data_IF_023125409228
#
_entry.id   IF_023125409228
#
_cell.length_a   1.000
_cell.length_b   1.000
_cell.length_c   1.000
_cell.angle_alpha   90.00
_cell.angle_beta   90.00
_cell.angle_gamma   90.00
#
_symmetry.space_group_name_H-M   'P 1'
#
loop_
_entity.id
_entity.type
_entity.pdbx_description
1 polymer ?
#
# COMPACT_ATOMS: atom_id res chain seq x y z
N UNK A 1 -11.05 -12.30 -3.10
CA UNK A 1 -10.95 -11.98 -1.73
C UNK A 1 -11.60 -10.77 -1.84
N UNK A 2 -11.69 -9.23 -2.62
CA UNK A 2 -12.28 -8.61 -1.86
C UNK A 2 -13.81 -8.68 -2.06
N UNK A 3 -14.60 -8.94 -2.70
CA UNK A 3 -15.62 -9.69 -3.55
C UNK A 3 -16.18 -10.99 -1.98
N UNK A 4 -15.43 -11.53 -1.55
CA UNK A 4 -15.47 -12.61 -0.51
C UNK A 4 -14.98 -12.34 0.89
N UNK A 5 -15.48 -10.88 1.39
CA UNK A 5 -15.37 -10.62 2.04
C UNK A 5 -16.08 -11.05 3.97
N UNK A 6 -15.38 -11.76 4.99
CA UNK A 6 -16.56 -11.68 6.17
C UNK A 6 -16.52 -9.99 6.71
N UNK A 7 -18.02 -10.67 6.50
CA UNK A 7 -18.28 -9.22 7.88
C UNK A 7 -17.68 -9.79 8.95
N UNK A 8 -17.04 -8.85 9.24
CA UNK A 8 -15.84 -8.47 10.90
C UNK A 8 -16.10 -7.10 11.14
N UNK A 9 -16.30 -7.50 12.44
CA UNK A 9 -16.16 -5.96 13.12
C UNK A 9 -15.38 -4.90 13.63
N UNK A 10 -14.19 -5.78 13.35
CA UNK A 10 -13.11 -5.13 13.74
C UNK A 10 -12.17 -4.31 12.83
N UNK A 11 -12.16 -2.58 13.14
CA UNK A 11 -12.07 -1.87 11.62
C UNK A 11 -10.82 -1.72 11.07
N UNK A 12 -9.77 -2.54 11.50
CA UNK A 12 -8.24 -2.86 11.02
C UNK A 12 -8.40 -4.30 10.46
N UNK A 13 -9.04 -5.18 10.21
CA UNK A 13 -8.40 -6.46 9.81
C UNK A 13 -9.33 -6.46 8.82
N UNK A 14 -9.35 -7.18 7.70
CA UNK A 14 -9.88 -7.64 6.75
C UNK A 14 -10.04 -9.17 6.64
N UNK A 15 -10.99 -10.31 6.70
CA UNK A 15 -11.14 -11.24 6.41
C UNK A 15 -11.79 -11.90 4.89
N UNK A 16 -11.28 -12.49 4.60
CA UNK A 16 -11.73 -13.68 3.17
C UNK A 16 -11.73 -15.14 3.07
N UNK A 17 -12.48 -15.50 2.62
CA UNK A 17 -12.59 -16.97 2.13
C UNK A 17 -11.86 -17.38 0.84
N UNK A 18 -11.05 -18.30 1.36
CA UNK A 18 -10.19 -18.78 0.10
C UNK A 18 -10.53 -20.25 0.52
N UNK A 19 -11.54 -20.97 -0.47
CA UNK A 19 -12.03 -22.36 -0.31
C UNK A 19 -12.58 -22.21 0.95
N UNK A 20 -12.35 -23.13 1.85
CA UNK A 20 -12.83 -23.43 3.30
C UNK A 20 -12.35 -22.51 4.46
N UNK A 21 -10.92 -22.25 4.54
CA UNK A 21 -10.20 -21.36 4.44
C UNK A 21 -10.32 -20.07 4.93
N UNK A 22 -10.16 -19.46 5.87
CA UNK A 22 -10.32 -17.68 6.24
C UNK A 22 -9.07 -17.44 6.48
N UNK A 23 -8.73 -16.42 5.36
CA UNK A 23 -7.42 -16.03 5.44
C UNK A 23 -7.72 -14.65 5.86
N UNK A 24 -6.77 -13.75 7.21
CA UNK A 24 -6.52 -12.52 7.47
C UNK A 24 -5.46 -11.61 6.49
N UNK A 25 -6.12 -10.54 6.62
CA UNK A 25 -5.05 -9.29 6.38
C UNK A 25 -5.05 -8.51 7.26
N UNK A 26 -4.39 -8.03 8.25
CA UNK A 26 -4.16 -7.17 9.90
C UNK A 26 -2.65 -6.32 9.24
N UNK A 27 -2.41 -5.76 10.50
CA UNK A 27 -1.32 -4.78 10.13
C UNK A 27 0.11 -5.75 10.71
N UNK A 28 -0.38 -6.83 10.59
CA UNK A 28 0.82 -7.88 11.28
C UNK A 28 1.53 -8.44 9.67
N UNK A 29 0.38 -8.81 8.97
CA UNK A 29 0.63 -9.23 7.93
C UNK A 29 0.98 -8.33 6.71
N UNK A 30 0.37 -6.88 6.95
CA UNK A 30 1.05 -5.85 5.98
C UNK A 30 2.88 -5.43 6.10
N UNK A 31 3.03 -5.50 7.40
CA UNK A 31 4.10 -5.37 8.26
C UNK A 31 5.05 -6.36 8.13
N UNK A 32 4.96 -7.60 7.60
CA UNK A 32 5.60 -9.11 6.92
C UNK A 32 5.89 -8.55 5.79
N UNK A 33 4.34 -8.36 5.10
CA UNK A 33 4.74 -7.87 3.52
C UNK A 33 5.23 -6.65 2.98
N UNK A 34 5.44 -6.00 3.77
CA UNK A 34 6.48 -4.83 2.87
C UNK A 34 7.43 -4.34 3.53
N UNK A 35 7.65 -4.69 4.85
CA UNK A 35 9.02 -4.32 6.02
C UNK A 35 9.07 -2.93 6.33
N UNK A 36 7.90 -2.07 6.47
CA UNK A 36 7.68 -1.01 6.66
C UNK A 36 7.40 -0.46 8.09
N UNK A 37 8.42 -0.15 8.96
CA UNK A 37 7.95 0.17 10.47
C UNK A 37 6.32 0.50 10.68
N UNK A 38 6.02 0.01 11.76
CA UNK A 38 4.88 -0.53 11.89
C UNK A 38 4.85 -0.25 13.82
N UNK A 39 5.85 0.33 14.34
CA UNK A 39 5.82 0.85 16.11
C UNK A 39 4.63 2.24 15.89
N UNK A 40 4.01 2.21 17.06
CA UNK A 40 2.90 2.74 17.69
C UNK A 40 3.86 3.86 18.25
N UNK A 41 2.91 5.08 17.92
CA UNK A 41 3.23 6.43 18.00
C UNK A 41 1.78 7.12 18.39
N UNK A 42 1.28 8.12 19.42
CA UNK A 42 0.46 8.46 19.23
C UNK A 42 -0.11 9.46 18.87
N UNK A 43 1.17 10.66 18.21
CA UNK A 43 0.35 11.49 16.46
C UNK A 43 0.94 11.19 15.59
N UNK A 44 0.27 9.84 15.18
CA UNK A 44 0.31 9.22 14.15
C UNK A 44 0.60 10.62 12.71
N UNK A 45 -0.80 11.30 12.84
CA UNK A 45 -1.04 11.89 11.90
C UNK A 45 -0.83 13.20 11.45
N UNK A 46 -0.05 13.64 12.64
CA UNK A 46 -0.16 14.99 13.10
C UNK A 46 1.53 15.37 14.01
N UNK A 47 2.62 15.02 13.24
CA UNK A 47 4.12 14.85 13.37
C UNK A 47 4.32 16.77 14.03
N UNK A 48 4.43 16.95 14.97
CA UNK A 48 5.11 18.53 14.90
C UNK A 48 6.49 18.61 13.72
N UNK A 49 6.01 19.85 13.39
CA UNK A 49 6.94 20.50 12.24
C UNK A 49 7.21 21.58 12.21
N UNK A 50 7.91 22.83 12.48
CA UNK A 50 8.22 23.70 12.39
C UNK A 50 8.43 23.99 10.78
N UNK A 51 8.00 25.95 10.29
CA UNK A 51 7.96 26.37 9.24
C UNK A 51 9.20 26.81 9.26
N UNK A 52 10.40 26.68 8.89
CA UNK A 52 11.22 26.95 8.49
C UNK A 52 11.73 27.84 6.94
N UNK A 53 12.76 28.86 7.28
CA UNK A 53 13.34 29.16 5.40
C UNK A 53 13.41 28.20 4.33
N UNK A 54 14.24 27.18 5.14
CA UNK A 54 14.43 26.24 4.35
C UNK A 54 12.84 25.31 3.61
N UNK A 55 12.46 24.67 4.58
CA UNK A 55 11.01 24.49 4.56
C UNK A 55 10.75 25.03 3.41
N UNK A 56 10.65 26.16 3.50
CA UNK A 56 9.60 27.67 2.77
C UNK A 56 10.09 28.07 1.17
N UNK A 57 11.54 27.42 1.20
CA UNK A 57 12.31 27.58 -0.23
C UNK A 57 12.33 26.64 -0.62
N UNK A 58 12.36 25.10 -0.16
CA UNK A 58 12.09 23.91 -0.92
C UNK A 58 10.78 23.32 -1.22
N UNK A 59 9.88 24.16 -0.62
CA UNK A 59 8.34 24.34 -1.15
C UNK A 59 7.98 25.11 -2.19
N UNK A 60 8.45 26.49 -2.19
CA UNK A 60 9.05 27.03 -3.53
C UNK A 60 9.55 25.82 -4.89
N UNK A 61 10.49 25.66 -4.72
CA UNK A 61 11.36 24.85 -5.63
C UNK A 61 9.70 23.95 -6.17
N UNK A 62 9.47 23.26 -5.55
CA UNK A 62 8.11 22.19 -6.16
C UNK A 62 7.28 23.05 -6.39
N UNK A 63 6.66 24.51 -6.38
CA UNK A 63 5.67 25.03 -6.86
C UNK A 63 4.54 24.91 -5.80
N UNK A 64 4.83 24.60 -4.28
CA UNK A 64 3.49 24.59 -3.77
C UNK A 64 3.41 25.18 -2.52
N UNK A 65 2.57 25.79 -2.34
CA UNK A 65 2.09 27.05 -1.21
C UNK A 65 2.48 26.13 0.44
N UNK A 66 3.48 26.91 0.61
CA UNK A 66 4.18 26.33 2.33
C UNK A 66 2.51 25.36 3.05
N UNK A 67 1.70 25.70 3.00
CA UNK A 67 0.02 25.54 3.92
C UNK A 67 0.03 24.03 3.34
N UNK A 68 -0.18 23.60 1.97
CA UNK A 68 -0.61 22.75 0.90
C UNK A 68 0.67 21.84 0.68
N UNK A 69 0.37 20.53 1.14
CA UNK A 69 1.08 19.17 0.41
C UNK A 69 1.14 18.87 -1.02
N UNK A 70 2.28 18.57 -1.18
CA UNK A 70 2.62 18.49 -2.93
C UNK A 70 1.52 17.05 -3.39
N UNK A 71 0.81 17.10 -4.74
CA UNK A 71 -0.14 16.24 -5.28
C UNK A 71 1.34 15.42 -6.29
N UNK A 72 0.75 14.34 -6.78
CA UNK A 72 1.60 13.24 -7.35
C UNK A 72 2.17 14.33 -8.88
N UNK A 73 1.25 15.03 -9.03
CA UNK A 73 1.43 15.79 -10.56
C UNK A 73 2.45 17.00 -10.26
N UNK A 74 2.52 17.97 -8.66
CA UNK A 74 3.38 18.43 -8.69
C UNK A 74 4.98 18.04 -8.17
N UNK A 75 5.08 16.44 -7.55
CA UNK A 75 6.01 15.99 -7.74
C UNK A 75 6.75 15.66 -9.00
N UNK A 76 6.27 14.78 -9.93
CA UNK A 76 6.41 14.77 -11.46
C UNK A 76 6.95 15.80 -11.74
N UNK A 77 6.14 17.23 -11.65
CA UNK A 77 6.58 18.49 -12.04
C UNK A 77 7.95 18.81 -11.89
N UNK A 78 7.90 18.13 -10.47
CA UNK A 78 9.70 18.78 -10.00
C UNK A 78 10.49 17.92 -10.20
N UNK A 79 10.17 16.51 -10.29
CA UNK A 79 11.47 15.04 -10.96
C UNK A 79 12.21 16.07 -12.43
N UNK A 80 11.10 16.26 -13.57
CA UNK A 80 11.63 17.00 -14.77
C UNK A 80 12.97 18.30 -14.39
N UNK A 81 12.22 18.82 -13.30
CA UNK A 81 13.24 20.13 -12.98
C UNK A 81 14.41 19.83 -12.02
N UNK A 82 14.39 18.51 -11.35
CA UNK A 82 15.39 18.46 -10.25
C UNK A 82 17.27 18.19 -10.55
N UNK A 83 17.31 18.51 -12.07
CA UNK A 83 18.37 18.21 -12.42
C UNK A 83 20.11 18.67 -12.04
N UNK A 84 19.58 20.12 -11.63
CA UNK A 84 19.99 21.24 -10.90
C UNK A 84 19.86 21.31 -9.68
N UNK A 85 19.22 20.61 -8.97
CA UNK A 85 18.93 20.79 -7.28
C UNK A 85 20.32 20.09 -6.59
N UNK A 86 20.54 20.61 -5.48
CA UNK A 86 21.24 19.63 -4.33
C UNK A 86 21.07 18.24 -4.12
N UNK A 87 22.09 17.54 -4.08
CA UNK A 87 21.73 16.17 -3.17
C UNK A 87 20.80 15.93 -2.33
N UNK A 88 20.84 16.86 -1.17
CA UNK A 88 19.87 16.84 -0.42
C UNK A 88 18.06 16.85 -0.81
N UNK A 89 18.36 17.70 -1.39
CA UNK A 89 16.81 18.41 -1.67
C UNK A 89 16.38 17.22 -3.01
N UNK A 90 17.45 16.42 -3.90
CA UNK A 90 16.98 15.50 -4.36
C UNK A 90 16.47 13.97 -3.52
N UNK A 91 17.19 13.95 -2.68
CA UNK A 91 16.67 12.85 -1.35
C UNK A 91 15.53 13.06 -0.86
N UNK A 92 15.09 14.42 -0.69
CA UNK A 92 13.77 14.77 -0.11
C UNK A 92 13.05 15.02 -1.30
N UNK A 93 13.24 15.21 -2.58
CA UNK A 93 11.88 14.94 -3.59
C UNK A 93 11.51 13.20 -3.58
N UNK A 94 12.66 12.56 -3.98
CA UNK A 94 12.37 11.35 -3.75
C UNK A 94 11.71 10.55 -3.04
N UNK A 95 11.80 10.95 -1.35
CA UNK A 95 11.16 10.37 -0.66
C UNK A 95 9.62 10.46 -0.41
N UNK A 96 9.63 12.19 -1.06
CA UNK A 96 7.93 12.54 -1.43
C UNK A 96 7.27 11.74 -2.17
N UNK A 97 7.84 11.41 -3.31
CA UNK A 97 7.24 10.36 -4.33
C UNK A 97 7.21 9.16 -3.56
N UNK A 98 8.09 8.27 -2.94
CA UNK A 98 7.74 7.45 -2.34
C UNK A 98 6.26 7.30 -1.48
N UNK A 99 6.72 8.46 -0.37
CA UNK A 99 5.52 9.17 0.32
C UNK A 99 4.10 9.12 -0.77
N UNK A 100 4.39 10.11 -1.33
CA UNK A 100 2.89 10.57 -1.92
C UNK A 100 2.45 9.25 -3.12
N UNK A 101 3.18 8.40 -3.91
CA UNK A 101 2.75 7.70 -4.84
C UNK A 101 2.50 6.04 -4.19
N UNK A 102 3.19 5.93 -2.71
CA UNK A 102 3.21 4.40 -2.02
C UNK A 102 2.54 4.54 -0.63
N UNK A 103 2.63 5.09 -0.02
CA UNK A 103 2.38 4.95 1.38
C UNK A 103 1.37 6.16 1.67
N UNK A 104 0.66 6.86 0.70
CA UNK A 104 -0.58 7.80 1.22
C UNK A 104 -1.48 7.06 -0.69
N UNK A 105 -0.94 6.94 -1.25
CA UNK A 105 -1.70 6.14 -2.56
C UNK A 105 -2.46 6.93 -3.20
N UNK A 106 -2.91 7.87 -2.90
CA UNK A 106 -4.29 9.06 -3.17
C UNK A 106 -4.53 9.07 -4.87
N UNK A 107 -5.60 9.41 -5.15
CA UNK A 107 -6.00 9.74 -6.42
C UNK A 107 -4.75 11.05 -6.94
N UNK A 108 -4.36 10.95 -8.31
CA UNK A 108 -2.98 11.63 -8.52
C UNK A 108 -3.12 13.63 -8.39
N UNK A 109 -4.60 14.08 -8.70
CA UNK A 109 -4.54 15.39 -8.14
C UNK A 109 -4.97 15.68 -6.62
N UNK A 110 -5.24 14.68 -5.97
CA UNK A 110 -5.35 15.06 -4.40
C UNK A 110 -3.82 15.28 -3.41
N UNK A 111 -3.79 16.67 -3.12
CA UNK A 111 -2.91 17.37 -2.00
C UNK A 111 -2.50 15.81 -1.21
N UNK A 112 -1.43 16.00 -0.85
CA UNK A 112 -0.69 15.49 0.48
C UNK A 112 -1.23 15.67 1.62
N UNK A 113 -1.22 15.18 2.55
CA UNK A 113 -0.99 15.82 4.44
C UNK A 113 0.21 16.33 4.29
N UNK A 114 -0.15 17.74 4.56
CA UNK A 114 1.24 18.33 4.50
C UNK A 114 2.07 18.22 5.74
N UNK A 115 1.10 17.71 7.05
CA UNK A 115 1.94 17.68 8.40
C UNK A 115 2.62 16.45 8.21
N UNK A 116 2.49 15.09 7.32
CA UNK A 116 3.56 14.13 6.60
C UNK A 116 4.46 14.75 5.57
N UNK A 117 4.28 15.25 4.96
CA UNK A 117 4.84 15.62 4.22
C UNK A 117 5.98 16.52 4.25
N UNK A 118 6.10 17.15 5.32
CA UNK A 118 7.22 17.74 5.66
C UNK A 118 8.10 17.03 7.00
N UNK A 119 7.87 15.85 6.86
CA UNK A 119 9.09 15.01 7.69
C UNK A 119 10.36 14.73 6.82
N UNK A 120 9.95 15.29 5.11
CA UNK A 120 11.44 14.73 4.81
C UNK A 120 12.35 15.97 4.86
N UNK A 121 11.71 17.42 5.34
CA UNK A 121 13.11 18.15 6.13
C UNK A 121 13.99 17.77 7.13
N UNK A 122 13.37 16.20 7.95
CA UNK A 122 14.09 15.71 8.63
C UNK A 122 14.46 14.25 8.28
N UNK A 123 15.53 13.84 7.96
CA UNK A 123 15.66 12.87 6.99
C UNK A 123 15.61 11.20 8.27
N UNK A 124 16.11 11.99 8.97
CA UNK A 124 16.27 10.72 9.84
C UNK A 124 15.57 10.19 10.92
N UNK A 125 14.07 11.41 10.93
CA UNK A 125 12.90 11.34 11.54
C UNK A 125 12.30 10.52 10.62
N UNK A 126 12.22 11.08 9.17
CA UNK A 126 11.39 10.55 8.25
C UNK A 126 11.77 8.78 8.29
N UNK A 127 12.99 8.44 7.98
CA UNK A 127 13.45 6.98 7.55
C UNK A 127 12.68 6.42 8.97
N UNK A 128 12.97 6.60 9.58
CA UNK A 128 12.29 5.89 11.19
C UNK A 128 10.98 6.16 11.56
N UNK A 129 10.60 7.27 10.73
CA UNK A 129 8.79 7.02 10.98
C UNK A 129 8.02 6.04 10.47
N UNK A 130 6.91 5.72 11.66
CA UNK A 130 6.15 4.31 11.23
C UNK A 130 4.80 4.68 10.07
N UNK A 131 5.54 4.56 9.24
CA UNK A 131 5.06 4.47 7.88
C UNK A 131 4.53 3.58 7.71
N UNK A 132 4.61 2.30 7.63
CA UNK A 132 3.80 1.35 7.65
C UNK A 132 2.19 1.09 8.46
N UNK A 133 2.03 1.73 9.41
CA UNK A 133 0.80 2.14 10.35
C UNK A 133 -0.17 3.62 9.70
N UNK A 134 0.93 4.06 8.80
CA UNK A 134 0.29 5.26 7.67
C UNK A 134 -0.50 4.76 6.82
N UNK A 135 0.40 3.90 6.41
CA UNK A 135 -0.09 3.07 5.21
C UNK A 135 -0.92 2.38 5.11
N UNK A 136 -0.93 1.62 6.21
CA UNK A 136 -2.13 0.47 6.24
C UNK A 136 -3.39 1.17 6.71
N UNK A 137 -3.39 2.20 7.54
CA UNK A 137 -4.33 2.86 7.90
C UNK A 137 -5.36 3.48 6.58
N UNK A 138 -4.80 4.30 5.32
CA UNK A 138 -5.06 4.86 4.35
C UNK A 138 -5.92 3.31 3.75
N UNK A 139 -4.64 2.24 3.38
CA UNK A 139 -5.24 1.27 2.52
C UNK A 139 -6.63 0.88 3.38
N UNK A 140 -6.54 0.79 4.16
CA UNK A 140 -7.67 0.09 5.49
C UNK A 140 -9.55 0.86 5.09
N UNK A 141 -8.59 2.58 5.82
CA UNK A 141 -10.02 3.19 5.17
C UNK A 141 -10.33 3.51 3.62
N UNK A 142 -9.73 2.71 2.91
CA UNK A 142 -10.11 3.05 1.11
C UNK A 142 -11.09 1.57 1.17
N UNK A 143 -10.53 0.65 1.40
CA UNK A 143 -11.39 -1.15 1.31
C UNK A 143 -12.50 -1.31 2.38
N UNK A 144 -12.48 -1.33 3.75
CA UNK A 144 -13.31 -1.89 4.75
C UNK A 144 -14.77 -1.03 4.37
N UNK A 145 -15.71 -1.73 4.36
CA UNK A 145 -17.16 -1.48 3.85
C UNK A 145 -17.46 -0.84 3.24
N UNK A 146 -16.90 -1.06 2.05
CA UNK A 146 -16.91 -0.37 0.50
C UNK A 146 -18.11 -1.30 -0.17
N UNK A 147 -18.78 -0.84 -0.81
CA UNK A 147 -19.60 -2.02 -2.07
C UNK A 147 -18.81 -1.81 -2.68
N UNK A 148 -18.05 -2.69 -3.52
CA UNK A 148 -17.25 -2.98 -4.40
C UNK A 148 -17.60 -2.70 -6.07
N UNK A 149 -18.95 -2.87 -5.84
CA UNK A 149 -19.77 -2.82 -7.03
C UNK A 149 -19.08 -1.58 -7.85
N UNK A 150 -18.94 -1.92 -9.23
CA UNK A 150 -18.53 -1.25 -10.07
C UNK A 150 -17.07 -1.06 -10.41
N UNK A 151 -16.27 0.67 -10.27
CA UNK A 151 -15.00 1.14 -11.04
C UNK A 151 -14.54 1.70 -9.45
N UNK A 152 -13.80 0.96 -8.59
CA UNK A 152 -13.48 1.31 -7.37
C UNK A 152 -11.94 1.96 -7.29
N UNK A 153 -11.38 2.97 -6.89
CA UNK A 153 -9.31 3.49 -6.58
C UNK A 153 -9.60 2.82 -5.01
N UNK A 154 -8.14 2.01 -5.52
CA UNK A 154 -7.91 1.43 -3.93
C UNK A 154 -6.65 2.43 -3.59
N UNK A 155 -6.94 3.37 -2.31
CA UNK A 155 -6.16 4.40 -2.00
C UNK A 155 -4.88 3.51 -0.86
N UNK A 156 -3.62 4.31 -0.56
CA UNK A 156 -3.06 3.41 -0.12
C UNK A 156 -1.75 2.72 -0.58
N UNK A 157 -1.42 1.91 0.16
CA UNK A 157 -0.49 0.92 0.01
C UNK A 157 -1.05 -0.63 -1.05
N UNK A 158 -1.58 -0.05 -2.38
CA UNK A 158 -2.71 -1.53 -2.91
C UNK A 158 -1.96 -2.46 -3.20
N UNK A 159 -0.60 -2.37 -3.37
CA UNK A 159 0.10 -3.84 -3.80
C UNK A 159 0.22 -4.54 -2.85
N UNK A 160 0.41 -4.18 -1.29
CA UNK A 160 0.11 -5.29 -0.06
C UNK A 160 -0.88 -5.80 -0.26
N UNK A 161 -2.02 -5.39 -0.46
CA UNK A 161 -2.94 -6.27 -0.86
C UNK A 161 -2.86 -7.20 -2.31
N UNK A 162 -1.95 -6.86 -3.11
CA UNK A 162 -1.60 -7.65 -4.49
C UNK A 162 -1.18 -8.56 -4.01
N UNK A 163 -0.20 -8.99 -3.31
CA UNK A 163 0.74 -9.68 -2.46
C UNK A 163 0.35 -10.47 -1.60
N UNK A 164 -0.37 -9.79 -0.51
CA UNK A 164 -1.31 -10.94 0.01
C UNK A 164 -2.12 -11.66 -0.69
N UNK A 165 -2.81 -11.26 -1.61
CA UNK A 165 -3.28 -12.48 -2.48
C UNK A 165 -2.58 -13.29 -2.79
N UNK A 166 -1.80 -12.92 -3.65
CA UNK A 166 -0.34 -13.99 -4.46
C UNK A 166 -0.33 -15.27 -3.12
N UNK A 167 -0.20 -14.77 -1.98
CA UNK A 167 0.42 -15.69 -0.85
C UNK A 167 -0.93 -16.50 -0.36
N UNK A 168 -1.87 -15.80 -0.70
CA UNK A 168 -3.59 -16.61 -0.27
C UNK A 168 -3.21 -17.16 -1.00
N UNK A 169 -2.99 -17.35 -2.88
CA UNK A 169 -3.52 -18.18 -3.78
C UNK A 169 -2.42 -18.18 -4.54
N UNK A 170 -1.62 -19.01 -4.14
CA UNK A 170 -0.22 -19.71 -4.57
C UNK A 170 -0.36 -19.50 -6.42
N UNK A 171 -1.49 -20.73 -6.38
CA UNK A 171 -1.43 -20.76 -8.37
C UNK A 171 -1.81 -19.24 -9.07
N UNK A 172 -2.51 -18.09 -8.81
CA UNK A 172 -2.39 -16.72 -9.14
C UNK A 172 -1.58 -16.48 -8.91
N UNK A 173 -0.54 -16.03 -7.90
CA UNK A 173 0.63 -15.78 -7.42
C UNK A 173 1.62 -16.30 -8.82
N UNK A 174 1.73 -17.57 -8.72
CA UNK A 174 2.61 -18.22 -9.84
C UNK A 174 2.27 -17.72 -11.47
N UNK A 175 1.17 -17.71 -11.62
CA UNK A 175 0.07 -17.11 -12.97
C UNK A 175 0.65 -15.49 -13.67
N UNK A 176 0.10 -14.82 -12.15
CA UNK A 176 -0.07 -13.79 -12.62
C UNK A 176 1.00 -12.60 -12.12
N UNK A 177 1.94 -13.00 -10.92
CA UNK A 177 2.76 -12.58 -10.22
C UNK A 177 3.99 -12.00 -10.68
N UNK A 178 4.15 -13.06 -11.36
CA UNK A 178 5.82 -12.90 -11.84
C UNK A 178 6.98 -13.20 -10.71
N UNK A 179 6.68 -14.28 -9.88
CA UNK A 179 7.67 -14.65 -8.72
C UNK A 179 9.10 -14.49 -8.99
N UNK A 180 9.83 -14.04 -8.84
CA UNK A 180 11.34 -13.81 -8.46
C UNK A 180 11.91 -15.55 -8.08
N UNK A 181 13.30 -15.49 -8.84
CA UNK A 181 13.78 -16.63 -7.93
C UNK A 181 14.04 -16.58 -6.57
N UNK A 182 13.79 -17.91 -5.78
CA UNK A 182 14.54 -17.12 -4.68
C UNK A 182 14.11 -16.74 -3.30
N UNK A 183 13.00 -16.15 -3.91
CA UNK A 183 12.00 -15.62 -3.10
C UNK A 183 12.28 -14.13 -1.98
N UNK A 184 12.90 -13.13 -2.52
CA UNK A 184 13.90 -12.35 -1.03
C UNK A 184 12.45 -11.48 -0.61
N UNK A 185 12.80 -11.25 0.44
CA UNK A 185 12.41 -10.46 1.52
C UNK A 185 12.83 -9.11 1.66
N UNK A 186 11.58 -8.47 1.66
CA UNK A 186 10.65 -8.52 1.79
C UNK A 186 9.29 -9.44 0.83
N UNK A 187 8.22 -9.61 1.21
CA UNK A 187 7.16 -10.66 -0.03
C UNK A 187 7.44 -9.29 -0.75
N UNK A 188 6.90 -8.45 -0.58
CA UNK A 188 6.64 -7.36 -1.50
C UNK A 188 7.47 -7.08 -3.37
N UNK A 189 9.06 -7.70 -2.71
CA UNK A 189 10.17 -7.74 -3.50
C UNK A 189 10.48 -8.78 -4.34
N UNK A 190 9.23 -9.71 -3.70
CA UNK A 190 9.27 -11.31 -4.20
C UNK A 190 8.39 -11.22 -6.12
N UNK A 191 7.40 -10.45 -5.64
CA UNK A 191 7.06 -10.29 -7.79
C UNK A 191 7.37 -9.09 -8.40
N UNK A 192 7.67 -9.45 -9.52
CA UNK A 192 8.32 -8.39 -10.79
C UNK A 192 6.44 -7.10 -10.21
N UNK A 193 5.33 -8.04 -10.53
CA UNK A 193 4.40 -7.52 -10.35
C UNK A 193 3.95 -7.16 -12.18
N UNK A 194 3.13 -7.30 -13.24
CA UNK A 194 2.62 -6.96 -14.58
C UNK A 194 2.01 -5.79 -14.18
N UNK A 195 2.17 -4.79 -15.40
CA UNK A 195 1.26 -3.42 -15.97
C UNK A 195 0.03 -4.12 -16.43
N UNK A 196 -1.00 -3.17 -16.49
CA UNK A 196 -2.36 -3.42 -17.64
C UNK A 196 -3.30 -3.90 -17.02
N UNK A 197 -4.51 -3.89 -17.31
CA UNK A 197 -5.42 -4.13 -16.80
C UNK A 197 -6.14 -5.91 -17.01
N UNK A 198 -6.57 -6.58 -15.75
CA UNK A 198 -6.41 -7.76 -16.16
C UNK A 198 -7.59 -8.15 -15.21
N UNK A 199 -8.35 -9.56 -16.02
CA UNK A 199 -9.55 -9.91 -15.49
C UNK A 199 -9.18 -10.97 -14.89
N UNK A 200 -9.30 -11.00 -13.49
CA UNK A 200 -8.79 -11.91 -12.29
C UNK A 200 -10.13 -13.02 -12.10
N UNK A 201 -11.37 -12.42 -12.25
CA UNK A 201 -12.49 -12.85 -11.92
C UNK A 201 -12.47 -14.48 -12.12
N UNK A 202 -11.86 -15.04 -13.40
CA UNK A 202 -12.05 -16.26 -13.46
C UNK A 202 -10.99 -17.45 -13.34
N UNK A 203 -9.85 -16.61 -12.72
CA UNK A 203 -8.86 -17.20 -12.33
C UNK A 203 -8.76 -17.42 -10.60
N UNK A 204 -9.45 -16.32 -10.18
CA UNK A 204 -9.78 -16.19 -8.82
C UNK A 204 -10.79 -17.46 -8.47
N UNK A 205 -12.06 -17.06 -9.32
CA UNK A 205 -12.87 -18.26 -9.17
C UNK A 205 -12.39 -19.63 -9.24
N UNK A 206 -11.77 -20.07 -10.31
CA UNK A 206 -11.33 -21.30 -10.30
C UNK A 206 -11.01 -21.52 -8.92
N UNK A 207 -9.80 -21.31 -8.37
CA UNK A 207 -9.22 -21.58 -7.14
C UNK A 207 -10.20 -21.76 -6.20
N UNK A 208 -11.08 -20.71 -5.48
CA UNK A 208 -11.55 -20.21 -4.38
C UNK A 208 -12.84 -21.97 -4.68
N UNK A 209 -12.96 -21.74 -5.96
CA UNK A 209 -13.89 -23.16 -5.92
C UNK A 209 -13.63 -24.60 -6.47
N UNK A 210 -11.86 -24.42 -6.67
CA UNK A 210 -11.65 -25.69 -7.18
C UNK A 210 -11.25 -26.71 -5.88
N UNK A 211 -11.14 -25.75 -4.67
CA UNK A 211 -10.61 -26.15 -3.38
C UNK A 211 -11.59 -27.04 -2.46
N UNK A 212 -12.73 -25.95 -2.93
CA UNK A 212 -13.81 -26.52 -2.40
C UNK A 212 -14.71 -28.01 -2.72
N UNK A 213 -14.02 -27.68 -4.14
CA UNK A 213 -14.68 -29.21 -4.51
C UNK A 213 -13.67 -30.60 -4.25
N UNK A 214 -12.34 -30.32 -4.31
CA UNK A 214 -11.23 -31.01 -3.70
C UNK A 214 -11.79 -31.78 -2.28
N UNK A 215 -12.02 -30.71 -1.18
CA UNK A 215 -12.45 -31.07 0.03
C UNK A 215 -13.66 -31.52 0.28
N UNK A 216 -14.49 -31.70 -0.86
CA UNK A 216 -15.74 -32.62 -0.78
C UNK A 216 -15.25 -34.17 -0.94
N UNK A 217 -14.32 -34.53 -1.35
CA UNK A 217 -13.84 -35.96 -1.34
C UNK A 217 -13.05 -36.56 -0.51
N UNK A 218 -12.47 -36.24 0.77
CA UNK A 218 -11.70 -36.88 1.58
C UNK A 218 -12.00 -37.39 3.16
N UNK A 219 -13.20 -36.64 3.23
CA UNK A 219 -13.85 -36.99 4.91
C UNK A 219 -15.22 -37.55 4.93
N UNK A 220 -15.78 -38.06 3.96
CA UNK A 220 -16.93 -38.67 3.89
C UNK A 220 -17.31 -40.36 3.47
N UNK A 221 -15.89 -40.96 3.62
CA UNK A 221 -15.75 -42.55 3.43
C UNK A 221 -14.34 -42.95 4.42
N UNK A 222 -14.83 -43.08 5.73
CA UNK A 222 -14.04 -43.83 6.98
C UNK A 222 -14.33 -43.78 8.12
N UNK A 223 -16.02 -44.27 8.58
CA UNK A 223 -16.51 -44.91 9.30
C UNK A 223 -17.75 -45.75 9.20
#
# INVERSE_FOLDING_TARGET
MLGFQLDIKKKYELWSLVGPEPVRFSLLEFEHLTGLNCEYIEDLERPHSVVTKELTSFWEMLGVHVEAGPSTQEIIAALERCEGWSRDDRKRLAYLAIFTGYIEGRKYSTPTRVSLARLVMELERFENYPWGRVAFKVLMDSVKGRDISGCYTINGFAQALQVWVYTALPELGATFGNPLPNNPSPPILAYKGRKGRRQFKEAILSQVFTSIWTTNWTTFWTT
#
